data_IF_374950026754
#
_entry.id   IF_374950026754
#
_cell.length_a   1.000
_cell.length_b   1.000
_cell.length_c   1.000
_cell.angle_alpha   90.00
_cell.angle_beta   90.00
_cell.angle_gamma   90.00
#
_symmetry.space_group_name_H-M   'P 1'
#
loop_
_entity.id
_entity.type
_entity.pdbx_description
1 polymer ?
#
# COMPACT_ATOMS: atom_id res chain seq x y z
N UNK A 1 -43.72 14.23 10.76
CA UNK A 1 -42.53 14.75 10.68
C UNK A 1 -41.48 13.15 10.49
N UNK A 2 -40.69 13.11 9.00
CA UNK A 2 -40.32 11.42 8.94
C UNK A 2 -38.80 11.36 10.13
N UNK A 3 -38.11 10.48 9.93
CA UNK A 3 -36.74 10.40 10.47
C UNK A 3 -36.00 10.94 9.97
N UNK A 4 -34.86 11.94 10.83
CA UNK A 4 -33.81 12.50 9.85
C UNK A 4 -33.01 12.03 9.80
N UNK A 5 -31.85 12.35 8.58
CA UNK A 5 -30.44 11.90 7.91
C UNK A 5 -29.21 11.72 9.01
N UNK A 6 -29.16 11.26 9.76
CA UNK A 6 -28.25 11.51 10.48
C UNK A 6 -26.57 11.53 10.06
N UNK A 7 -25.56 11.71 10.35
CA UNK A 7 -24.64 11.86 9.37
C UNK A 7 -23.45 10.36 10.24
N UNK A 8 -22.94 9.64 8.74
CA UNK A 8 -22.26 8.62 8.60
C UNK A 8 -21.01 8.77 8.58
N UNK A 9 -20.04 7.71 9.46
CA UNK A 9 -18.39 7.85 8.76
C UNK A 9 -18.31 7.45 7.41
N UNK A 10 -17.41 8.41 7.18
CA UNK A 10 -16.59 7.94 5.53
C UNK A 10 -15.32 7.20 6.04
N UNK A 11 -16.10 6.20 6.81
CA UNK A 11 -14.40 4.96 6.70
C UNK A 11 -15.16 3.38 7.25
N UNK A 12 -15.00 2.37 6.08
CA UNK A 12 -15.80 1.32 6.96
C UNK A 12 -14.46 0.60 8.11
N UNK A 13 -14.49 -0.09 8.77
CA UNK A 13 -13.89 -1.24 9.91
C UNK A 13 -13.70 -2.17 9.17
N UNK A 14 -12.32 -3.07 9.52
CA UNK A 14 -11.82 -4.31 8.93
C UNK A 14 -12.83 -5.46 9.24
N UNK A 15 -13.68 -6.86 8.91
CA UNK A 15 -14.14 -7.07 9.19
C UNK A 15 -13.97 -8.05 10.22
N UNK A 16 -12.65 -8.69 10.74
CA UNK A 16 -12.17 -9.15 11.78
C UNK A 16 -10.97 -8.84 11.85
N UNK A 17 -11.17 -8.42 13.63
CA UNK A 17 -9.66 -7.26 14.00
C UNK A 17 -8.48 -7.74 13.78
N UNK A 18 -8.29 -8.93 13.80
CA UNK A 18 -7.01 -10.11 14.30
C UNK A 18 -6.42 -10.86 13.47
N UNK A 19 -6.60 -10.25 11.78
CA UNK A 19 -5.66 -11.18 10.91
C UNK A 19 -3.94 -10.53 10.65
N UNK A 20 -3.12 -11.44 11.00
CA UNK A 20 -2.06 -11.07 10.67
C UNK A 20 -1.12 -10.11 9.77
N UNK A 21 -2.01 -10.72 8.27
CA UNK A 21 -1.46 -9.96 7.14
C UNK A 21 -1.73 -8.72 7.27
N UNK A 22 -3.17 -8.00 7.31
CA UNK A 22 -3.64 -6.92 7.42
C UNK A 22 -2.71 -6.34 8.16
N UNK A 23 -2.58 -6.79 9.74
CA UNK A 23 -1.70 -6.18 10.93
C UNK A 23 -0.66 -5.28 10.22
N UNK A 24 0.56 -6.40 9.72
CA UNK A 24 1.42 -6.17 9.56
C UNK A 24 1.68 -5.26 8.00
N UNK A 25 0.58 -5.41 6.63
CA UNK A 25 0.70 -4.37 5.52
C UNK A 25 0.27 -3.22 6.11
N UNK A 26 -0.76 -2.82 7.14
CA UNK A 26 -0.98 -1.93 7.81
C UNK A 26 0.02 -0.96 8.95
N UNK A 27 0.79 -2.00 8.79
CA UNK A 27 2.23 -1.10 9.89
C UNK A 27 2.85 -1.04 9.23
N UNK A 28 2.99 -1.79 8.13
CA UNK A 28 4.61 -0.86 6.83
C UNK A 28 4.27 0.58 6.32
N UNK A 29 2.32 0.40 5.64
CA UNK A 29 1.94 1.67 5.85
C UNK A 29 2.01 2.67 6.49
N UNK A 30 1.72 2.43 7.93
CA UNK A 30 1.85 3.60 9.21
C UNK A 30 3.58 4.20 9.28
N UNK A 31 4.41 3.28 9.25
CA UNK A 31 5.74 3.73 9.17
C UNK A 31 5.85 4.81 8.31
N UNK A 32 5.93 3.73 6.65
CA UNK A 32 6.23 4.46 5.54
C UNK A 32 5.62 5.84 5.31
N UNK A 33 4.68 6.33 5.49
CA UNK A 33 3.51 7.35 5.57
C UNK A 33 3.74 8.15 6.73
N UNK A 34 4.20 7.82 7.94
CA UNK A 34 4.24 8.79 8.83
C UNK A 34 2.80 9.07 9.52
N UNK A 35 1.83 7.67 9.24
CA UNK A 35 -0.22 7.87 10.14
C UNK A 35 0.24 7.43 11.13
N UNK A 36 -0.42 8.80 11.96
CA UNK A 36 -0.88 8.77 13.15
C UNK A 36 -1.75 7.35 13.47
N UNK A 37 -3.20 7.23 12.76
CA UNK A 37 -3.89 6.18 13.05
C UNK A 37 -4.43 5.14 11.82
N UNK A 38 -4.22 3.90 11.98
CA UNK A 38 -5.13 3.12 11.14
C UNK A 38 -6.23 3.40 10.75
N UNK A 39 -7.18 4.15 11.35
CA UNK A 39 -8.29 5.14 10.65
C UNK A 39 -7.63 6.12 9.29
N UNK A 40 -6.79 6.47 9.48
CA UNK A 40 -6.44 7.34 8.14
C UNK A 40 -5.91 6.36 6.63
N UNK A 41 -5.70 4.90 7.15
CA UNK A 41 -5.75 4.08 5.98
C UNK A 41 -6.86 3.37 5.54
N UNK A 42 -7.87 3.44 6.79
CA UNK A 42 -9.20 2.74 6.38
C UNK A 42 -10.10 3.84 5.58
N UNK A 43 -9.70 5.25 5.99
CA UNK A 43 -10.16 6.25 4.93
C UNK A 43 -9.83 6.30 3.82
N UNK A 44 -8.91 6.31 3.20
CA UNK A 44 -8.09 5.86 2.13
C UNK A 44 -8.71 4.39 1.42
N UNK A 45 -8.94 3.46 2.03
CA UNK A 45 -9.21 2.25 1.57
C UNK A 45 -10.71 2.18 0.98
N UNK A 46 -11.28 2.76 1.92
CA UNK A 46 -12.77 3.49 1.58
C UNK A 46 -12.96 4.30 0.44
N UNK A 47 -12.04 4.83 0.18
CA UNK A 47 -12.07 6.31 -0.94
C UNK A 47 -12.19 4.86 -1.76
N UNK A 48 -10.85 4.27 -2.39
CA UNK A 48 -10.41 3.53 -3.16
C UNK A 48 -11.37 2.43 -3.59
N UNK A 49 -12.16 1.94 -2.35
CA UNK A 49 -12.93 1.38 -2.60
C UNK A 49 -14.67 1.53 -3.45
N UNK A 50 -15.05 3.18 -2.93
CA UNK A 50 -15.92 3.89 -3.39
C UNK A 50 -15.69 4.31 -5.34
N UNK A 51 -14.47 4.45 -5.33
CA UNK A 51 -14.08 4.63 -7.10
C UNK A 51 -14.24 3.50 -7.35
N UNK A 52 -13.42 2.22 -6.94
CA UNK A 52 -13.74 1.38 -7.66
C UNK A 52 -15.17 0.90 -7.75
N UNK A 53 -15.96 0.74 -7.18
CA UNK A 53 -17.79 0.44 -7.36
C UNK A 53 -18.54 1.27 -8.34
N UNK A 54 -17.56 2.78 -8.31
CA UNK A 54 -18.10 3.43 -9.05
C UNK A 54 -17.85 2.96 -10.58
N UNK A 55 -16.28 2.78 -10.89
CA UNK A 55 -16.19 2.68 -12.25
C UNK A 55 -16.54 0.93 -12.25
N UNK A 56 -17.01 0.08 -11.72
CA UNK A 56 -18.07 -1.60 -12.00
C UNK A 56 -18.87 -0.97 -12.75
N UNK A 57 -19.76 -0.16 -11.67
CA UNK A 57 -21.03 0.59 -11.98
C UNK A 57 -21.34 0.93 -13.53
N UNK A 58 -20.42 1.84 -14.02
CA UNK A 58 -20.06 2.72 -15.47
C UNK A 58 -19.51 1.52 -16.55
N UNK A 59 -18.66 0.64 -15.83
CA UNK A 59 -18.52 -0.47 -16.94
C UNK A 59 -19.81 -1.31 -17.55
N UNK A 60 -20.59 -1.57 -16.41
CA UNK A 60 -21.82 -2.44 -17.07
C UNK A 60 -23.36 -1.40 -17.44
N UNK A 61 -23.20 -0.47 -17.22
CA UNK A 61 -23.93 1.12 -17.96
C UNK A 61 -23.71 1.54 -19.22
N UNK A 62 -24.35 1.25 -19.97
CA UNK A 62 -23.86 2.06 -21.42
C UNK A 62 -24.70 3.39 -21.84
N UNK A 63 -25.69 3.98 -21.15
CA UNK A 63 -25.92 4.98 -21.13
C UNK A 63 -25.43 6.24 -21.59
N UNK A 64 -26.43 7.14 -22.43
CA UNK A 64 -25.59 8.42 -22.50
C UNK A 64 -25.20 9.14 -20.77
N UNK A 65 -25.39 8.75 -19.58
CA UNK A 65 -25.41 10.02 -18.48
C UNK A 65 -24.48 9.11 -17.86
N UNK A 66 -23.77 7.20 -18.09
CA UNK A 66 -22.63 6.69 -17.82
C UNK A 66 -21.82 7.24 -18.74
N UNK A 67 -21.86 7.77 -19.63
CA UNK A 67 -20.32 8.17 -20.50
C UNK A 67 -20.45 9.86 -19.97
N UNK A 68 -21.50 10.22 -19.59
CA UNK A 68 -20.93 11.40 -18.91
C UNK A 68 -20.07 11.33 -17.47
N UNK A 69 -20.98 10.79 -17.11
CA UNK A 69 -20.23 10.17 -15.06
C UNK A 69 -19.32 9.19 -15.33
N UNK A 70 -18.65 8.52 -16.36
CA UNK A 70 -17.39 8.18 -16.93
C UNK A 70 -16.28 9.20 -16.78
N UNK A 71 -16.43 10.13 -17.86
CA UNK A 71 -15.63 11.26 -18.42
C UNK A 71 -15.22 12.19 -16.91
N UNK A 72 -16.57 12.41 -16.20
CA UNK A 72 -16.65 13.33 -14.71
C UNK A 72 -15.41 12.54 -13.85
N UNK A 73 -15.62 11.00 -13.46
CA UNK A 73 -14.75 9.97 -13.08
C UNK A 73 -13.77 10.36 -13.64
N UNK A 74 -12.95 9.91 -14.54
CA UNK A 74 -11.76 9.97 -15.46
C UNK A 74 -11.19 11.47 -14.76
N UNK A 75 -11.99 12.31 -15.63
CA UNK A 75 -11.03 13.95 -15.06
C UNK A 75 -10.84 14.35 -13.68
N UNK A 76 -11.70 13.73 -12.41
CA UNK A 76 -11.86 13.70 -11.49
C UNK A 76 -10.31 13.37 -11.07
N UNK A 77 -9.82 11.82 -11.53
CA UNK A 77 -8.78 11.14 -11.03
C UNK A 77 -7.43 11.75 -11.45
N UNK A 78 -7.78 12.31 -13.29
CA UNK A 78 -6.12 12.94 -13.96
C UNK A 78 -6.03 14.36 -12.63
N UNK A 79 -7.12 14.86 -12.72
CA UNK A 79 -6.95 16.44 -11.78
C UNK A 79 -6.02 16.07 -10.82
N UNK A 80 -6.28 14.88 -9.64
CA UNK A 80 -5.57 14.60 -8.35
C UNK A 80 -4.54 14.29 -8.43
N UNK A 81 -4.22 13.74 -9.39
CA UNK A 81 -2.84 12.71 -9.67
C UNK A 81 -2.65 11.34 -9.37
N UNK A 82 -4.21 10.48 -9.13
CA UNK A 82 -4.70 9.39 -8.86
C UNK A 82 -4.04 8.07 -10.13
N UNK A 83 -4.23 8.63 -11.42
CA UNK A 83 -4.09 8.43 -12.58
C UNK A 83 -3.43 8.83 -13.71
N UNK A 84 -2.76 8.66 -14.61
CA UNK A 84 -1.89 9.13 -15.91
C UNK A 84 -3.42 9.42 -16.89
N UNK A 85 -2.50 10.39 -18.14
CA UNK A 85 -3.12 10.79 -18.97
C UNK A 85 -4.02 10.15 -19.74
N UNK A 86 -4.77 10.08 -20.12
CA UNK A 86 -5.40 9.20 -21.08
C UNK A 86 -5.97 7.45 -20.57
N UNK A 87 -5.57 7.69 -19.06
CA UNK A 87 -6.39 5.84 -17.95
C UNK A 87 -7.65 5.61 -18.90
N UNK A 88 -8.23 4.35 -18.88
CA UNK A 88 -8.93 3.63 -18.66
C UNK A 88 -9.97 3.24 -17.35
N UNK A 89 -11.20 3.06 -17.59
CA UNK A 89 -11.98 2.25 -16.92
C UNK A 89 -11.17 1.59 -15.89
N UNK A 90 -10.46 0.60 -16.35
CA UNK A 90 -10.12 -0.57 -15.89
C UNK A 90 -8.88 0.08 -15.09
N UNK A 91 -8.24 0.76 -15.36
CA UNK A 91 -6.65 1.24 -14.27
C UNK A 91 -7.82 1.69 -13.16
N UNK A 92 -8.62 2.49 -12.99
CA UNK A 92 -9.45 2.63 -11.59
C UNK A 92 -9.66 1.39 -10.74
N UNK A 93 -9.77 -0.14 -11.79
CA UNK A 93 -10.06 -1.23 -10.56
C UNK A 93 -8.54 -1.72 -10.31
N UNK A 94 -7.55 -1.04 -11.16
CA UNK A 94 -5.87 -1.99 -10.14
C UNK A 94 -5.28 -0.39 -9.34
N UNK A 95 -6.18 0.39 -9.14
CA UNK A 95 -5.45 1.73 -8.23
C UNK A 95 -5.47 1.24 -7.23
N UNK A 96 -4.02 0.79 -6.26
CA UNK A 96 -4.36 0.80 -4.73
C UNK A 96 -3.94 1.94 -3.49
N UNK A 97 -4.58 1.59 -2.30
CA UNK A 97 -4.42 2.33 -1.51
C UNK A 97 -3.22 3.02 -1.39
N UNK A 98 -2.10 3.20 -1.58
CA UNK A 98 -0.40 3.59 -1.54
C UNK A 98 -0.68 5.00 -2.46
N UNK A 99 -1.61 4.97 -3.81
CA UNK A 99 -1.69 6.24 -4.66
C UNK A 99 -2.51 7.21 -4.68
N UNK A 100 -3.31 7.15 -3.18
CA UNK A 100 -3.97 7.94 -2.69
C UNK A 100 -3.20 8.37 -1.12
N UNK A 101 -2.49 7.73 -0.46
CA UNK A 101 -1.33 7.97 0.11
C UNK A 101 -0.37 8.99 -0.05
N UNK A 102 0.58 8.79 -1.54
CA UNK A 102 1.29 9.63 -2.27
C UNK A 102 0.74 10.71 -2.39
N UNK A 103 -0.52 11.18 -2.61
CA UNK A 103 -1.20 12.59 -3.07
C UNK A 103 -1.68 13.25 -1.70
N UNK A 104 -1.23 12.63 -0.56
CA UNK A 104 -1.63 13.59 0.70
C UNK A 104 -0.57 14.44 0.78
N UNK A 105 -1.23 15.74 1.42
CA UNK A 105 -0.16 17.04 1.41
C UNK A 105 1.21 16.67 2.35
N UNK A 106 0.81 15.64 3.40
CA UNK A 106 2.14 15.17 4.58
C UNK A 106 2.97 14.54 3.15
N UNK A 107 3.04 13.72 2.49
CA UNK A 107 4.25 12.95 1.62
C UNK A 107 4.45 13.84 0.47
N UNK A 108 3.29 14.51 -0.45
CA UNK A 108 4.05 15.75 -0.94
C UNK A 108 5.33 16.50 -0.37
N UNK A 109 4.72 16.99 0.68
CA UNK A 109 6.03 17.98 1.18
C UNK A 109 7.31 17.46 1.71
N UNK A 110 7.19 15.84 2.08
CA UNK A 110 8.44 15.09 2.27
C UNK A 110 9.29 14.95 0.84
N UNK A 111 8.25 14.16 0.15
CA UNK A 111 8.79 14.17 -1.70
C UNK A 111 9.53 15.46 -2.08
N UNK A 112 9.15 16.79 -2.06
CA UNK A 112 9.93 18.03 -2.09
C UNK A 112 10.86 18.35 -1.26
N UNK A 113 10.93 17.49 -0.19
CA UNK A 113 12.57 17.75 0.62
C UNK A 113 12.34 18.99 1.44
N UNK A 114 11.05 19.81 1.43
CA UNK A 114 10.84 20.67 2.67
C UNK A 114 10.75 20.18 3.79
N UNK A 115 10.69 18.59 4.15
CA UNK A 115 11.24 18.11 5.68
C UNK A 115 11.72 16.90 5.46
N UNK A 116 13.31 16.73 6.24
CA UNK A 116 13.77 15.56 6.49
C UNK A 116 12.81 13.82 6.70
N UNK A 117 11.58 14.13 7.03
CA UNK A 117 10.56 13.23 7.42
C UNK A 117 9.45 13.10 7.30
N UNK A 118 8.41 12.42 7.12
CA UNK A 118 7.08 11.99 6.99
C UNK A 118 6.71 12.83 8.22
N UNK A 119 7.33 12.40 9.67
CA UNK A 119 6.79 12.80 10.70
C UNK A 119 6.77 14.76 10.82
N UNK A 120 7.80 14.74 10.92
CA UNK A 120 8.45 16.24 10.42
C UNK A 120 7.37 17.12 9.64
N UNK A 121 7.17 16.64 8.76
CA UNK A 121 6.33 17.07 7.36
C UNK A 121 4.83 17.03 7.90
N UNK A 122 4.21 16.80 9.00
CA UNK A 122 3.07 16.68 9.50
C UNK A 122 3.12 17.44 10.98
N UNK A 123 3.89 17.57 11.49
CA UNK A 123 4.50 19.05 12.25
C UNK A 123 4.45 20.16 11.57
N UNK A 124 4.82 20.64 10.44
CA UNK A 124 4.88 21.50 9.92
C UNK A 124 3.56 22.25 9.15
N UNK A 125 3.13 21.03 8.61
CA UNK A 125 1.64 21.59 8.52
C UNK A 125 1.40 21.93 9.16
N UNK A 126 0.58 21.07 10.71
CA UNK A 126 -0.11 21.66 11.76
C UNK A 126 0.26 22.63 12.33
N UNK A 127 1.48 23.17 12.39
CA UNK A 127 1.91 24.47 13.28
C UNK A 127 2.06 25.09 12.46
N UNK A 128 1.50 25.14 10.53
CA UNK A 128 1.08 26.56 9.85
C UNK A 128 2.47 26.65 9.35
N UNK A 129 3.62 26.13 8.84
CA UNK A 129 4.47 26.79 8.35
C UNK A 129 4.45 26.26 6.92
N UNK A 130 3.14 25.79 6.06
CA UNK A 130 3.34 25.49 5.17
C UNK A 130 2.36 26.08 4.13
N UNK A 131 2.22 26.21 3.28
CA UNK A 131 1.28 27.30 1.78
C UNK A 131 1.03 26.41 0.97
N UNK A 132 -0.07 26.19 0.49
CA UNK A 132 -0.52 26.32 -1.06
C UNK A 132 -1.52 27.07 -1.84
N UNK A 133 -0.94 27.73 -2.84
CA UNK A 133 -0.93 28.71 -3.50
C UNK A 133 -1.36 30.14 -2.42
N UNK A 134 -0.43 30.11 -1.74
CA UNK A 134 -0.31 31.25 -1.02
C UNK A 134 -1.05 31.24 0.38
N UNK A 135 -2.21 30.07 0.61
CA UNK A 135 -2.93 30.04 1.66
C UNK A 135 -2.36 29.15 2.47
N UNK A 136 -2.59 28.93 4.07
CA UNK A 136 -1.51 28.06 4.84
C UNK A 136 -2.81 26.84 4.78
N UNK A 137 -1.59 25.92 5.03
CA UNK A 137 -2.48 24.78 4.87
C UNK A 137 -2.35 23.64 5.71
N UNK A 138 -3.20 23.96 6.74
CA UNK A 138 -3.15 22.94 8.37
C UNK A 138 -2.99 21.47 8.67
N UNK A 139 -3.91 21.10 7.49
CA UNK A 139 -4.37 19.57 7.35
C UNK A 139 -3.77 18.64 6.79
N UNK A 140 -2.97 18.12 6.96
CA UNK A 140 -2.23 16.80 6.53
C UNK A 140 -2.47 15.36 5.90
N UNK A 141 -4.44 15.06 6.37
CA UNK A 141 -4.91 14.96 5.06
C UNK A 141 -5.38 15.25 4.09
N UNK A 142 -5.09 16.22 3.10
CA UNK A 142 -5.78 16.94 2.41
C UNK A 142 -4.60 16.31 1.21
N UNK A 143 -5.56 15.88 0.05
CA UNK A 143 -5.57 15.98 -0.92
C UNK A 143 -4.88 16.72 -2.26
N UNK A 144 -3.81 16.78 -3.02
CA UNK A 144 -3.36 17.65 -3.15
C UNK A 144 -3.51 17.42 -4.70
N UNK A 145 -4.17 18.60 -5.63
CA UNK A 145 -4.13 18.13 -6.98
C UNK A 145 -2.88 18.54 -8.36
N UNK A 146 -2.83 17.85 -8.87
CA UNK A 146 -1.33 17.97 -10.22
C UNK A 146 -0.93 19.58 -10.29
N UNK A 147 -1.70 20.43 -9.54
CA UNK A 147 -1.37 21.86 -10.19
C UNK A 147 -0.89 22.63 -8.89
N UNK A 148 -1.81 22.08 -7.80
CA UNK A 148 -1.35 22.51 -6.51
C UNK A 148 -0.04 21.90 -6.24
N UNK A 149 0.46 21.02 -6.53
CA UNK A 149 2.00 20.15 -5.77
C UNK A 149 2.28 21.08 -6.23
N UNK A 150 2.82 21.92 -7.47
CA UNK A 150 4.05 22.75 -7.67
C UNK A 150 4.01 24.24 -6.80
N UNK A 151 2.69 23.69 -5.84
CA UNK A 151 2.65 25.78 -5.71
C UNK A 151 2.68 25.88 -4.14
N UNK A 152 3.63 24.68 -3.41
CA UNK A 152 3.65 24.12 -1.96
C UNK A 152 4.81 25.03 -1.79
N UNK A 153 4.68 26.08 -0.64
CA UNK A 153 6.22 26.41 -0.16
C UNK A 153 5.93 26.59 1.34
N UNK A 154 7.29 27.08 1.66
CA UNK A 154 6.61 27.23 3.35
C UNK A 154 6.04 29.00 2.90
N UNK A 155 5.40 29.12 4.50
CA UNK A 155 4.98 30.41 4.57
C UNK A 155 5.39 31.61 4.95
N UNK A 156 5.64 32.09 4.05
CA UNK A 156 6.29 34.00 4.37
C UNK A 156 6.64 34.46 5.88
N UNK A 157 5.53 34.34 6.24
CA UNK A 157 6.07 34.77 7.53
C UNK A 157 6.58 33.96 8.43
N UNK A 158 6.64 32.64 7.90
CA UNK A 158 7.84 31.66 8.89
C UNK A 158 9.07 31.72 9.35
N UNK A 159 9.82 31.24 10.33
CA UNK A 159 10.78 31.36 10.08
C UNK A 159 12.00 30.53 9.26
N UNK A 160 11.10 29.42 8.92
CA UNK A 160 11.43 28.15 7.94
C UNK A 160 11.72 28.49 6.89
N UNK A 161 11.44 30.18 6.24
CA UNK A 161 11.04 30.73 4.87
C UNK A 161 13.09 31.10 4.92
N UNK A 162 13.92 31.23 5.99
CA UNK A 162 15.06 31.88 5.67
C UNK A 162 15.68 30.40 5.46
N UNK A 163 16.92 30.19 4.31
CA UNK A 163 17.62 29.08 4.00
C UNK A 163 18.36 28.90 4.48
N UNK A 164 18.99 29.75 5.89
CA UNK A 164 19.79 29.35 6.82
C UNK A 164 19.41 28.51 8.36
N UNK A 165 18.40 28.44 8.14
CA UNK A 165 17.46 27.88 9.55
C UNK A 165 18.02 26.22 9.83
N UNK A 166 18.67 25.74 10.99
CA UNK A 166 18.75 24.95 11.52
C UNK A 166 17.89 23.44 11.17
N UNK A 167 17.00 23.79 11.05
CA UNK A 167 15.97 22.24 10.54
C UNK A 167 15.50 22.58 9.57
N UNK A 168 16.00 23.27 8.45
CA UNK A 168 15.17 22.84 7.11
C UNK A 168 16.65 21.49 6.75
N UNK A 169 16.07 21.01 6.13
CA UNK A 169 16.86 19.84 5.53
C UNK A 169 17.84 20.49 4.64
N UNK A 170 18.90 19.88 4.98
CA UNK A 170 19.73 20.38 3.64
C UNK A 170 19.59 19.48 2.50
N UNK A 171 20.19 20.23 1.25
CA UNK A 171 20.32 19.29 0.02
C UNK A 171 20.96 18.28 0.23
N UNK A 172 20.43 16.45 -0.27
CA UNK A 172 21.67 15.59 0.29
C UNK A 172 22.46 15.81 -0.87
N UNK A 173 23.60 15.70 -0.92
CA UNK A 173 25.10 15.79 -1.44
C UNK A 173 25.05 14.57 -1.94
N UNK A 174 26.14 14.11 -3.15
CA UNK A 174 26.00 12.69 -3.59
C UNK A 174 27.04 12.15 -2.49
N UNK A 175 28.11 12.64 -1.71
CA UNK A 175 28.34 11.74 -0.73
C UNK A 175 27.86 11.52 0.33
N UNK A 176 26.24 11.63 0.25
CA UNK A 176 25.36 11.06 1.53
C UNK A 176 24.77 9.62 0.90
N UNK A 177 25.29 9.60 -0.22
CA UNK A 177 24.69 8.13 -1.29
C UNK A 177 25.77 7.00 -1.16
N UNK A 178 26.88 7.50 -1.12
CA UNK A 178 27.92 6.60 -0.99
C UNK A 178 28.37 5.94 0.73
N UNK A 179 27.66 6.75 1.87
CA UNK A 179 27.64 6.30 2.94
C UNK A 179 26.37 5.03 3.13
N UNK A 180 25.44 5.48 2.62
CA UNK A 180 24.40 4.57 2.73
C UNK A 180 24.77 3.03 2.40
N UNK A 181 25.05 3.03 1.04
CA UNK A 181 25.73 1.52 0.29
C UNK A 181 27.02 1.07 1.47
N UNK A 182 28.19 2.02 1.72
CA UNK A 182 28.69 1.50 2.92
C UNK A 182 28.32 0.47 4.28
N UNK A 183 27.43 1.56 4.88
CA UNK A 183 27.02 0.46 6.24
C UNK A 183 26.03 -0.09 5.46
N UNK A 184 25.55 -0.72 4.44
CA UNK A 184 24.82 -2.02 3.96
C UNK A 184 26.21 -3.46 3.76
N UNK A 185 27.45 -2.85 2.84
CA UNK A 185 28.22 -3.58 2.63
C UNK A 185 29.46 -3.89 4.14
N UNK A 186 28.96 -3.64 5.28
CA UNK A 186 29.75 -3.80 6.62
C UNK A 186 29.34 -5.57 6.86
N UNK A 187 30.39 -6.52 6.50
CA UNK A 187 30.05 -7.79 6.95
C UNK A 187 29.78 -8.34 7.78
N UNK A 188 28.73 -9.46 8.47
CA UNK A 188 28.71 -9.86 9.75
C UNK A 188 30.15 -10.79 10.44
N UNK A 189 30.70 -10.48 10.49
CA UNK A 189 31.94 -11.08 10.58
C UNK A 189 31.78 -12.65 11.65
N UNK A 190 32.24 -13.82 10.42
CA UNK A 190 32.05 -14.93 11.35
C UNK A 190 32.94 -15.14 12.21
N UNK A 191 32.08 -16.37 12.89
CA UNK A 191 32.74 -17.34 14.51
C UNK A 191 33.31 -18.66 14.42
N UNK A 192 34.10 -18.70 14.94
CA UNK A 192 34.76 -20.58 15.00
C UNK A 192 36.04 -20.65 14.17
N UNK A 193 36.72 -21.11 14.77
CA UNK A 193 37.31 -22.76 15.82
C UNK A 193 39.13 -21.95 16.50
N UNK A 194 39.26 -22.21 17.66
CA UNK A 194 39.44 -23.93 18.27
C UNK A 194 39.31 -23.53 19.53
N UNK A 195 39.17 -25.03 20.22
CA UNK A 195 39.82 -25.15 21.74
C UNK A 195 40.54 -26.22 22.17
N UNK A 196 41.04 -25.38 23.85
CA UNK A 196 41.98 -26.30 24.60
C UNK A 196 41.75 -25.13 25.59
N UNK A 197 42.12 -25.57 27.14
CA UNK A 197 42.13 -26.63 27.67
C UNK A 197 41.71 -26.53 29.59
N UNK A 198 41.30 -26.80 30.50
CA UNK A 198 41.10 -26.69 31.72
C UNK A 198 42.04 -27.29 32.83
N UNK A 199 41.91 -26.81 34.17
CA UNK A 199 40.67 -26.77 34.98
C UNK A 199 41.08 -26.28 36.26
N UNK A 200 39.90 -26.22 36.82
CA UNK A 200 39.52 -25.93 39.15
C UNK A 200 40.14 -24.30 38.93
N UNK A 201 39.09 -24.10 40.07
CA UNK A 201 38.52 -24.61 41.26
C UNK A 201 37.52 -23.92 42.26
N UNK A 202 36.73 -24.37 42.62
CA UNK A 202 35.03 -24.48 43.27
C UNK A 202 34.90 -23.28 44.13
N UNK A 203 33.17 -22.82 43.97
CA UNK A 203 32.57 -23.22 45.54
C UNK A 203 31.17 -23.29 45.20
N UNK A 204 29.92 -23.88 44.71
CA UNK A 204 29.35 -24.37 46.50
C UNK A 204 29.06 -22.96 47.47
N UNK A 205 27.16 -22.97 47.14
CA UNK A 205 26.41 -23.66 47.75
C UNK A 205 24.96 -23.35 47.04
N UNK A 206 23.74 -23.00 47.34
CA UNK A 206 22.89 -24.97 47.38
C UNK A 206 21.71 -24.47 46.93
N UNK A 207 20.97 -25.77 46.58
CA UNK A 207 19.70 -25.57 46.97
C UNK A 207 18.98 -26.96 47.63
N UNK A 208 17.64 -26.70 48.43
CA UNK A 208 16.76 -27.93 48.75
C UNK A 208 16.05 -29.07 48.11
N UNK A 209 16.35 -30.34 48.22
CA UNK A 209 15.24 -31.19 47.48
C UNK A 209 14.01 -31.24 48.26
N UNK A 210 12.85 -31.50 48.20
CA UNK A 210 12.66 -32.65 47.22
C UNK A 210 10.88 -33.09 46.94
N UNK A 211 10.16 -33.54 45.82
CA UNK A 211 11.04 -35.00 45.22
C UNK A 211 9.44 -35.10 44.11
N UNK A 212 9.31 -36.41 43.61
CA UNK A 212 8.16 -37.16 42.81
C UNK A 212 7.97 -38.34 43.25
N UNK A 213 6.76 -38.88 43.17
CA UNK A 213 6.21 -40.00 42.14
C UNK A 213 4.91 -40.21 41.06
N UNK A 214 5.00 -40.46 39.99
CA UNK A 214 5.37 -41.49 39.22
C UNK A 214 4.58 -42.39 39.23
N UNK A 215 3.69 -42.86 39.17
CA UNK A 215 2.91 -44.17 37.92
C UNK A 215 1.69 -44.20 37.28
N UNK A 216 1.94 -45.29 36.40
CA UNK A 216 0.86 -45.41 35.07
C UNK A 216 0.68 -47.22 34.72
N UNK A 217 -0.31 -47.78 34.51
CA UNK A 217 -0.68 -47.97 32.89
C UNK A 217 -2.06 -48.16 32.19
N UNK A 218 -2.02 -48.24 31.20
CA UNK A 218 -3.36 -49.27 30.63
C UNK A 218 -4.72 -48.65 30.78
N UNK A 219 -5.87 -49.14 29.93
CA UNK A 219 -5.69 -49.50 28.33
C UNK A 219 -6.77 -49.23 27.28
N UNK A 220 -6.38 -49.27 26.32
CA UNK A 220 -7.27 -49.84 25.01
C UNK A 220 -8.54 -49.10 24.26
N UNK A 221 -8.51 -49.00 22.98
CA UNK A 221 -9.68 -49.40 22.16
C UNK A 221 -10.22 -48.49 21.89
N UNK A 222 -11.18 -47.82 20.48
CA UNK A 222 -10.64 -48.17 18.72
C UNK A 222 -11.72 -47.92 18.04
N UNK A 223 -11.51 -47.35 16.89
CA UNK A 223 -11.91 -47.12 16.12
C UNK A 223 -12.40 -45.82 15.69
N UNK A 224 -12.70 -44.83 14.45
CA UNK A 224 -12.73 -45.36 12.85
C UNK A 224 -12.30 -44.29 11.92
N UNK A 225 -11.42 -44.20 10.54
CA UNK A 225 -11.53 -43.50 9.63
C UNK A 225 -11.66 -44.85 8.86
N UNK A 226 -12.08 -44.35 7.38
CA UNK A 226 -11.69 -42.98 6.57
C UNK A 226 -13.19 -42.31 5.96
N UNK A 227 -12.87 -41.20 5.07
CA UNK A 227 -13.50 -41.04 3.91
C UNK A 227 -12.54 -40.52 2.66
N UNK A 228 -12.85 -41.37 1.80
CA UNK A 228 -12.20 -41.57 0.68
C UNK A 228 -12.42 -39.78 -0.35
N UNK A 229 -11.38 -39.80 -1.14
CA UNK A 229 -11.76 -38.29 -1.88
C UNK A 229 -10.98 -38.83 -3.43
N UNK A 230 -11.71 -37.99 -4.54
CA UNK A 230 -11.72 -38.48 -5.65
C UNK A 230 -10.53 -38.73 -6.32
N UNK A 231 -10.43 -39.21 -7.32
CA UNK A 231 -9.57 -39.27 -8.78
C UNK A 231 -10.45 -38.51 -9.77
N UNK A 232 -9.58 -37.63 -10.44
CA UNK A 232 -9.34 -37.30 -12.11
C UNK A 232 -10.61 -37.40 -13.29
N UNK A 233 -10.77 -35.61 -13.45
CA UNK A 233 -11.17 -35.75 -14.82
C UNK A 233 -10.69 -34.68 -15.14
N UNK A 234 -9.86 -34.73 -16.54
CA UNK A 234 -8.95 -33.67 -17.58
C UNK A 234 -10.17 -33.46 -19.07
N UNK A 235 -10.24 -32.08 -19.31
CA UNK A 235 -11.19 -31.60 -20.63
C UNK A 235 -10.03 -31.76 -21.74
N UNK A 236 -10.49 -32.68 -22.78
CA UNK A 236 -9.73 -33.01 -24.32
C UNK A 236 -9.34 -31.67 -25.02
N UNK A 237 -8.62 -31.66 -25.76
CA UNK A 237 -8.54 -30.37 -26.51
C UNK A 237 -8.76 -30.56 -27.90
N UNK A 238 -9.68 -29.44 -28.15
CA UNK A 238 -9.78 -29.41 -29.73
C UNK A 238 -9.02 -28.86 -30.48
N UNK A 239 -8.62 -29.78 -31.71
CA UNK A 239 -7.60 -29.71 -32.65
C UNK A 239 -8.27 -29.31 -33.97
N UNK A 240 -8.18 -27.99 -34.61
CA UNK A 240 -8.45 -27.30 -35.78
C UNK A 240 -8.69 -28.09 -37.05
N UNK A 241 -9.81 -28.07 -37.32
CA UNK A 241 -9.85 -27.91 -38.55
C UNK A 241 -9.71 -27.32 -39.76
N UNK A 242 -9.96 -28.04 -40.37
CA UNK A 242 -8.28 -27.21 -41.61
C UNK A 242 -9.54 -26.20 -42.83
N UNK A 243 -9.40 -25.39 -43.32
CA UNK A 243 -10.44 -24.49 -44.32
C UNK A 243 -10.38 -25.51 -45.86
N UNK A 244 -11.39 -25.40 -45.88
CA UNK A 244 -11.63 -26.19 -47.64
C UNK A 244 -11.41 -25.27 -48.69
N UNK A 245 -10.72 -25.68 -49.57
CA UNK A 245 -10.21 -24.84 -51.12
C UNK A 245 -11.49 -24.33 -51.58
N UNK A 246 -12.71 -23.36 -51.87
CA UNK A 246 -13.13 -22.81 -52.53
C UNK A 246 -12.56 -22.64 -53.83
N UNK A 247 -12.87 -23.36 -54.93
CA UNK A 247 -12.58 -22.95 -56.16
C UNK A 247 -13.39 -22.09 -56.79
N UNK A 248 -12.67 -20.85 -56.96
CA UNK A 248 -13.48 -19.68 -58.11
C UNK A 248 -12.28 -20.11 -59.01
N UNK A 249 -12.53 -20.13 -60.52
CA UNK A 249 -13.84 -20.06 -61.13
C UNK A 249 -13.90 -18.94 -62.38
N UNK A 250 -13.33 -19.44 -63.44
CA UNK A 250 -12.96 -18.90 -64.87
C UNK A 250 -13.86 -17.87 -65.40
N UNK A 251 -13.61 -16.51 -65.51
CA UNK A 251 -14.20 -15.84 -66.45
C UNK A 251 -13.10 -15.10 -67.05
N UNK A 252 -12.96 -15.46 -68.35
CA UNK A 252 -12.96 -14.72 -69.68
C UNK A 252 -13.84 -13.28 -69.78
N UNK A 253 -13.37 -12.73 -70.83
CA UNK A 253 -14.11 -11.99 -71.70
C UNK A 253 -14.78 -10.26 -70.35
N UNK A 254 -13.92 -9.60 -71.35
CA UNK A 254 -14.23 -9.14 -73.03
C UNK A 254 -13.36 -7.51 -72.91
N UNK A 255 -13.34 -6.98 -74.43
CA UNK A 255 -13.30 -5.69 -74.56
C UNK A 255 -12.11 -4.70 -74.36
N UNK A 256 -11.14 -4.33 -75.03
CA UNK A 256 -11.36 -2.60 -75.11
C UNK A 256 -10.64 -1.54 -74.49
#
# INVERSE_FOLDING_TARGET
MGDPRFPRKHYDTPSHPWQKERIEKENALVHQYGLKNKREIWKASTNVRQMRQQARKLTATASEQAQKERRLLLGRLDRLGLLDRGSNLEDVLRMDVEKLLDRRLQTQVYLQGLASTPKQSRQLITHGHITIDGTVARVPGMLVTRMQEKQITYFSGSPLMSDLHPVRPKPRTDADFDTETAEEEAPAAPAKEEKAGTPAEKKAKSSPKAEKPAEAPAEKKAKSSPKAEKPAEAPPAMAKKAPEKVKTGDTSEEKA
#
